data_IF_185716379807
#
_entry.id   IF_185716379807
#
_cell.length_a   1.000
_cell.length_b   1.000
_cell.length_c   1.000
_cell.angle_alpha   90.00
_cell.angle_beta   90.00
_cell.angle_gamma   90.00
#
_symmetry.space_group_name_H-M   'P 1'
#
loop_
_entity.id
_entity.type
_entity.pdbx_description
1 polymer ?
#
# COMPACT_ATOMS: atom_id res chain seq x y z
N UNK A 1 8.23 -6.37 -16.18
CA UNK A 1 7.68 -5.38 -16.53
C UNK A 1 7.37 -4.14 -15.64
N UNK A 2 8.29 -3.26 -16.07
CA UNK A 2 8.20 -2.06 -15.01
C UNK A 2 6.98 -0.96 -15.70
N UNK A 3 6.98 0.09 -14.92
CA UNK A 3 5.71 0.71 -14.82
C UNK A 3 6.15 2.00 -15.11
N UNK A 4 5.55 3.18 -16.04
CA UNK A 4 6.18 4.31 -15.99
C UNK A 4 5.27 5.17 -14.92
N UNK A 5 5.86 5.22 -13.66
CA UNK A 5 5.51 6.17 -12.26
C UNK A 5 5.34 7.34 -12.78
N UNK A 6 6.32 8.09 -13.31
CA UNK A 6 5.79 9.44 -13.83
C UNK A 6 4.61 10.15 -14.35
N UNK A 7 4.12 9.05 -15.08
CA UNK A 7 2.93 8.88 -15.75
C UNK A 7 1.66 9.84 -14.99
N UNK A 8 2.06 8.82 -13.44
CA UNK A 8 0.78 9.11 -11.55
C UNK A 8 1.90 10.63 -11.40
N UNK A 9 2.65 11.11 -11.83
CA UNK A 9 3.42 12.10 -10.80
C UNK A 9 3.85 12.03 -10.03
N UNK A 10 4.84 10.46 -9.43
CA UNK A 10 5.34 9.93 -8.78
C UNK A 10 7.19 10.47 -8.98
N UNK A 11 7.46 10.89 -8.28
CA UNK A 11 9.28 11.35 -8.35
C UNK A 11 9.99 10.33 -7.68
N UNK A 12 11.03 9.74 -8.83
CA UNK A 12 11.70 8.83 -8.25
C UNK A 12 12.45 9.34 -6.90
N UNK A 13 11.87 8.39 -5.99
CA UNK A 13 12.60 8.54 -4.71
C UNK A 13 14.12 7.98 -4.39
N UNK A 14 14.74 7.59 -2.96
CA UNK A 14 15.69 6.63 -2.92
C UNK A 14 15.46 4.56 -2.86
N UNK A 15 16.29 4.62 -3.53
CA UNK A 15 16.13 2.95 -4.10
C UNK A 15 15.82 2.46 -2.72
N UNK A 16 15.67 0.94 -2.86
CA UNK A 16 15.06 -0.38 -2.28
C UNK A 16 16.04 -0.61 -2.39
N UNK A 17 17.27 -1.21 -1.82
CA UNK A 17 17.57 -2.63 -2.56
C UNK A 17 16.96 -4.07 -2.27
N UNK A 18 17.61 -4.81 -3.39
CA UNK A 18 16.83 -6.11 -2.96
C UNK A 18 16.96 -6.95 -1.85
N UNK A 19 18.19 -6.64 -1.00
CA UNK A 19 18.33 -7.48 0.32
C UNK A 19 17.01 -6.50 1.37
N UNK A 20 16.83 -6.03 1.34
CA UNK A 20 15.85 -4.85 2.25
C UNK A 20 14.37 -5.42 1.91
N UNK A 21 14.20 -5.76 0.67
CA UNK A 21 13.05 -6.29 -0.06
C UNK A 21 12.82 -7.51 0.55
N UNK A 22 13.47 -8.52 0.52
CA UNK A 22 13.83 -10.39 1.13
C UNK A 22 13.87 -9.69 2.51
N UNK A 23 14.10 -9.09 3.37
CA UNK A 23 14.33 -9.12 4.59
C UNK A 23 12.92 -8.30 5.23
N UNK A 24 12.80 -7.61 4.77
CA UNK A 24 11.11 -7.05 4.80
C UNK A 24 9.97 -8.03 5.08
N UNK A 25 9.75 -8.45 3.46
CA UNK A 25 9.32 -10.12 3.29
C UNK A 25 8.90 -11.34 3.70
N UNK A 26 10.51 -11.16 4.56
CA UNK A 26 10.49 -12.91 5.20
C UNK A 26 9.56 -11.94 7.14
N UNK A 27 10.02 -11.12 7.09
CA UNK A 27 9.72 -10.37 8.68
C UNK A 27 8.30 -10.66 8.32
N UNK A 28 7.45 -10.11 7.29
CA UNK A 28 5.87 -10.01 7.55
C UNK A 28 5.32 -11.58 7.00
N UNK A 29 6.15 -12.43 6.39
CA UNK A 29 5.98 -13.69 6.29
C UNK A 29 4.96 -13.73 4.98
N UNK A 30 4.95 -12.53 3.54
CA UNK A 30 4.35 -12.26 2.26
C UNK A 30 6.00 -12.55 1.55
N UNK A 31 4.72 -12.62 0.28
CA UNK A 31 5.51 -11.94 -1.08
C UNK A 31 4.28 -10.95 -1.67
N UNK A 32 4.87 -9.71 -1.80
CA UNK A 32 4.55 -8.63 -2.46
C UNK A 32 3.95 -9.13 -3.77
N UNK A 33 3.20 -8.18 -4.26
CA UNK A 33 2.74 -8.22 -5.70
C UNK A 33 3.92 -7.72 -6.33
N UNK A 34 4.34 -7.91 -7.44
CA UNK A 34 5.25 -7.34 -8.49
C UNK A 34 4.96 -6.13 -8.74
N UNK A 35 4.22 -5.60 -9.14
CA UNK A 35 3.73 -4.36 -9.86
C UNK A 35 4.26 -3.31 -8.57
N UNK A 36 3.80 -3.79 -6.89
CA UNK A 36 4.11 -2.98 -5.79
C UNK A 36 5.77 -2.71 -5.45
N UNK A 37 6.15 -3.99 -5.74
CA UNK A 37 7.85 -4.11 -5.75
C UNK A 37 8.41 -3.07 -6.70
N UNK A 38 7.72 -3.14 -7.78
CA UNK A 38 8.32 -2.34 -9.00
C UNK A 38 8.12 -0.48 -8.63
N UNK A 39 7.02 -0.26 -7.96
CA UNK A 39 7.09 1.01 -7.08
C UNK A 39 8.51 1.03 -6.34
N UNK A 40 7.86 0.48 -5.14
CA UNK A 40 9.25 0.20 -4.23
C UNK A 40 10.27 0.78 -4.73
N UNK A 41 10.79 -0.58 -5.84
CA UNK A 41 12.39 -0.05 -6.20
C UNK A 41 12.28 1.63 -7.05
N UNK A 42 11.53 2.04 -7.42
CA UNK A 42 11.31 3.27 -8.33
C UNK A 42 11.28 4.72 -7.04
N UNK A 43 10.44 4.49 -5.70
CA UNK A 43 10.47 5.27 -5.21
C UNK A 43 9.51 4.95 -3.87
N UNK A 44 10.78 4.11 -2.63
CA UNK A 44 9.98 3.83 -1.21
C UNK A 44 8.95 5.07 -0.59
N UNK A 45 7.78 4.89 -0.02
CA UNK A 45 7.55 6.31 0.52
C UNK A 45 6.93 7.09 -0.19
N UNK A 46 6.36 6.30 -1.37
CA UNK A 46 5.89 7.89 -2.57
C UNK A 46 4.71 8.17 -2.57
N UNK A 47 4.69 9.20 -2.91
CA UNK A 47 3.68 10.33 -2.68
C UNK A 47 2.74 10.61 -4.32
N UNK A 48 1.61 9.83 -4.74
CA UNK A 48 1.42 9.89 -6.11
C UNK A 48 0.78 11.48 -5.97
N UNK A 49 0.81 12.12 -7.21
CA UNK A 49 0.24 13.34 -7.49
C UNK A 49 -1.04 13.14 -8.20
N UNK A 50 -0.66 11.95 -8.84
CA UNK A 50 -2.26 11.66 -9.40
C UNK A 50 -2.71 9.89 -8.70
N UNK A 51 -3.01 10.06 -7.92
CA UNK A 51 -3.39 8.85 -6.80
C UNK A 51 -5.00 8.77 -6.40
N UNK A 52 -5.95 9.45 -6.77
CA UNK A 52 -7.53 9.31 -6.45
C UNK A 52 -7.64 8.17 -7.19
N UNK A 53 -8.75 7.17 -6.56
CA UNK A 53 -9.53 6.60 -7.08
C UNK A 53 -10.99 6.17 -6.73
N UNK A 54 -12.18 5.53 -6.70
CA UNK A 54 -13.57 5.50 -6.48
C UNK A 54 -13.21 4.41 -5.02
N UNK A 55 -14.27 5.28 -3.89
CA UNK A 55 -14.23 4.80 -2.70
C UNK A 55 -15.54 4.84 -2.45
N UNK A 56 -16.65 4.13 -2.40
CA UNK A 56 -17.85 4.27 -1.54
C UNK A 56 -18.84 4.93 -2.68
N UNK A 57 -19.15 5.57 -2.69
CA UNK A 57 -20.11 6.58 -3.25
C UNK A 57 -19.40 7.89 -3.65
N UNK A 58 -17.78 8.24 -3.44
CA UNK A 58 -17.00 9.42 -3.94
C UNK A 58 -15.73 8.66 -4.01
N UNK A 59 -14.95 9.26 -3.60
CA UNK A 59 -13.78 9.21 -4.08
C UNK A 59 -12.35 9.19 -2.51
N UNK A 60 -11.66 8.31 -2.77
CA UNK A 60 -10.36 8.40 -1.77
C UNK A 60 -8.90 9.17 -2.80
N UNK A 61 -8.27 9.56 -1.74
CA UNK A 61 -6.78 10.19 -2.55
C UNK A 61 -5.58 9.47 -1.89
N UNK A 62 -4.64 8.26 -2.22
CA UNK A 62 -3.46 8.53 -1.60
C UNK A 62 -2.78 9.41 -1.02
N UNK A 63 -2.39 9.92 0.23
CA UNK A 63 -1.70 10.77 0.70
C UNK A 63 -0.07 10.34 0.67
N UNK A 64 -0.17 9.15 1.20
CA UNK A 64 1.34 8.47 1.06
C UNK A 64 1.58 7.45 1.33
N UNK A 65 2.31 6.42 0.51
CA UNK A 65 2.80 5.03 0.71
C UNK A 65 3.72 5.30 1.63
N UNK A 66 3.47 4.06 3.08
CA UNK A 66 4.52 4.01 4.13
C UNK A 66 5.88 3.18 3.43
N UNK A 67 6.54 3.93 4.53
CA UNK A 67 8.13 3.27 4.17
C UNK A 67 8.30 2.00 3.93
N UNK A 68 9.05 1.44 3.17
CA UNK A 68 9.85 0.26 3.14
C UNK A 68 10.71 0.02 3.81
N UNK A 69 10.75 -0.26 4.61
CA UNK A 69 11.99 -0.33 5.41
C UNK A 69 12.51 -1.82 6.53
N UNK A 70 13.58 -1.63 7.34
CA UNK A 70 13.02 -2.26 8.57
C UNK A 70 13.35 -1.43 9.69
N UNK A 71 12.93 -0.37 9.33
CA UNK A 71 12.25 0.47 11.00
C UNK A 71 11.12 0.19 11.78
N UNK A 72 10.97 0.39 12.52
CA UNK A 72 9.44 0.24 13.44
C UNK A 72 8.65 1.46 13.99
N UNK A 73 9.10 2.51 12.99
CA UNK A 73 8.51 4.12 13.17
C UNK A 73 7.06 3.94 12.86
N UNK A 74 6.05 4.29 13.72
CA UNK A 74 4.46 4.87 13.15
C UNK A 74 4.83 5.31 11.26
N UNK A 75 5.44 5.30 10.23
CA UNK A 75 5.20 5.41 8.89
C UNK A 75 5.82 4.61 8.31
N UNK A 76 6.38 3.66 8.43
CA UNK A 76 6.99 2.13 8.20
C UNK A 76 5.89 0.83 8.12
N UNK A 77 5.73 0.24 6.99
CA UNK A 77 5.44 -1.10 6.91
C UNK A 77 5.22 -2.07 7.70
N UNK A 78 6.41 -2.24 8.71
CA UNK A 78 6.27 -3.20 10.12
C UNK A 78 5.64 -2.45 11.18
N UNK A 79 5.81 -1.29 11.07
CA UNK A 79 4.90 -1.13 12.32
C UNK A 79 3.39 -1.39 12.23
N UNK A 80 2.86 -1.26 10.51
CA UNK A 80 1.35 -1.45 10.34
C UNK A 80 1.38 -2.90 10.82
N UNK A 81 2.47 -3.69 10.39
CA UNK A 81 2.32 -4.79 10.23
C UNK A 81 2.47 -5.79 11.74
N UNK A 82 2.71 -5.17 13.16
CA UNK A 82 2.63 -5.52 14.03
C UNK A 82 1.69 -5.71 15.01
N UNK A 83 1.18 -7.10 15.25
CA UNK A 83 -0.34 -6.74 15.63
C UNK A 83 -0.54 -6.33 16.91
N UNK A 84 -1.59 -6.31 16.55
CA UNK A 84 -2.39 -5.16 17.57
C UNK A 84 -2.52 -3.73 17.08
N UNK A 85 -1.51 -2.67 15.97
CA UNK A 85 -1.89 -1.95 15.66
C UNK A 85 -2.81 -0.82 15.30
N UNK A 86 -3.79 -1.68 14.35
CA UNK A 86 -4.84 -1.12 13.82
C UNK A 86 -5.89 -2.31 14.31
N UNK A 87 -6.53 -1.41 15.47
CA UNK A 87 -7.84 -2.46 15.75
C UNK A 87 -8.91 -2.64 14.70
N UNK A 88 -9.26 -3.95 15.03
CA UNK A 88 -10.14 -4.24 14.24
C UNK A 88 -10.17 -4.94 13.14
N UNK A 89 -8.74 -4.81 12.07
CA UNK A 89 -7.65 -5.26 10.75
C UNK A 89 -7.68 -6.45 10.85
N UNK A 90 -8.42 -7.24 9.73
CA UNK A 90 -8.35 -8.78 9.81
C UNK A 90 -6.63 -9.07 9.61
N UNK A 91 -6.41 -10.40 10.29
CA UNK A 91 -5.56 -10.61 9.79
C UNK A 91 -5.12 -11.29 8.52
N UNK A 92 -3.97 -10.87 8.23
CA UNK A 92 -3.31 -10.91 6.91
C UNK A 92 -3.28 -9.49 6.49
N UNK A 93 -4.44 -8.66 6.60
CA UNK A 93 -4.66 -7.64 5.39
C UNK A 93 -3.63 -6.23 6.49
N UNK A 94 -2.65 -5.96 5.44
CA UNK A 94 -1.35 -5.41 5.57
C UNK A 94 -2.02 -3.74 5.09
N UNK A 95 -1.88 -2.82 5.83
CA UNK A 95 -1.72 -1.55 5.52
C UNK A 95 -0.17 -0.91 4.37
N UNK A 96 -0.40 -0.22 3.55
CA UNK A 96 0.38 -0.05 2.67
C UNK A 96 1.15 1.61 2.04
N UNK A 97 -0.50 2.06 2.54
CA UNK A 97 -0.47 3.59 2.55
C UNK A 97 -1.71 4.19 3.25
N UNK A 98 -1.94 5.24 3.16
CA UNK A 98 -3.11 6.23 3.93
C UNK A 98 -3.24 7.06 2.93
N UNK A 99 -4.84 7.84 3.60
CA UNK A 99 -5.35 8.85 2.71
C UNK A 99 -5.26 9.86 3.81
N UNK A 100 -5.45 11.24 3.36
CA UNK A 100 -5.40 12.36 4.51
C UNK A 100 -7.11 12.24 5.48
N UNK A 101 -7.38 11.50 5.32
CA UNK A 101 -8.33 11.13 7.03
C UNK A 101 -8.09 10.18 7.02
N UNK A 102 -7.59 9.50 7.13
CA UNK A 102 -6.75 8.11 8.23
C UNK A 102 -7.56 7.25 7.30
N UNK A 103 -7.96 6.90 6.75
CA UNK A 103 -8.26 5.71 5.73
C UNK A 103 -7.19 4.86 5.28
N UNK A 104 -7.11 3.76 5.46
CA UNK A 104 -5.85 2.82 5.24
C UNK A 104 -5.72 2.08 3.26
N UNK A 105 -5.21 2.19 2.98
CA UNK A 105 -5.38 1.75 1.68
C UNK A 105 -4.22 0.00 2.20
N UNK A 106 -4.76 -1.08 2.06
CA UNK A 106 -4.34 -2.60 2.21
C UNK A 106 -4.67 -3.69 1.07
N UNK A 107 -2.84 -4.21 1.42
CA UNK A 107 -3.36 -5.38 0.55
C UNK A 107 -3.58 -6.46 1.45
N UNK A 108 -4.70 -7.34 0.84
CA UNK A 108 -5.08 -8.41 1.43
C UNK A 108 -4.88 -9.93 1.06
N UNK A 109 -3.84 -10.17 2.00
CA UNK A 109 -2.97 -11.63 1.38
C UNK A 109 -3.41 -12.87 1.64
N UNK A 110 -4.75 -12.98 1.97
CA UNK A 110 -6.12 -13.93 1.88
C UNK A 110 -6.54 -14.23 0.90
N UNK A 111 -6.29 -12.59 0.07
CA UNK A 111 -7.02 -13.47 -1.17
C UNK A 111 -6.34 -14.04 -2.26
N UNK A 112 -6.61 -14.93 -2.89
CA UNK A 112 -5.45 -15.75 -4.12
C UNK A 112 -4.90 -14.57 -4.99
N UNK A 113 -5.40 -13.09 -5.31
CA UNK A 113 -4.68 -12.53 -5.98
C UNK A 113 -4.11 -11.37 -5.27
N UNK A 114 -4.08 -11.13 -4.03
CA UNK A 114 -3.69 -10.23 -3.16
C UNK A 114 -4.40 -8.84 -3.87
N UNK A 115 -5.89 -9.35 -2.91
CA UNK A 115 -6.47 -7.65 -3.67
C UNK A 115 -6.30 -6.60 -2.86
N UNK A 116 -7.06 -5.64 -3.00
CA UNK A 116 -6.61 -3.96 -2.44
C UNK A 116 -8.28 -3.84 -1.99
N UNK A 117 -8.11 -3.66 -0.38
CA UNK A 117 -8.90 -2.67 0.11
C UNK A 117 -9.01 -1.69 0.36
N UNK A 118 -9.87 -0.97 1.35
CA UNK A 118 -9.54 0.48 1.92
C UNK A 118 -10.34 0.03 3.61
N UNK A 119 -9.61 -0.05 3.94
CA UNK A 119 -9.88 0.12 5.56
C UNK A 119 -10.23 1.37 6.50
N UNK A 120 -11.26 1.52 7.14
CA UNK A 120 -11.63 2.83 8.25
C UNK A 120 -11.78 2.22 9.48
N UNK A 121 -10.65 2.97 9.92
CA UNK A 121 -10.07 2.59 11.57
C UNK A 121 -11.21 2.84 12.59
N UNK A 122 -12.39 4.39 12.14
CA UNK A 122 -13.14 4.51 12.83
C UNK A 122 -13.83 3.81 13.09
N UNK A 123 -14.46 3.24 11.82
CA UNK A 123 -15.63 2.00 12.22
C UNK A 123 -15.64 0.28 11.73
N UNK A 124 -14.06 0.38 11.59
CA UNK A 124 -13.14 -0.50 11.29
C UNK A 124 -14.14 -1.62 10.08
N UNK A 125 -14.50 -0.66 9.01
CA UNK A 125 -15.29 -0.98 8.06
C UNK A 125 -14.14 -1.50 6.94
N UNK A 126 -14.40 -2.35 6.49
CA UNK A 126 -13.54 -2.74 5.19
C UNK A 126 -13.96 -2.79 3.44
N UNK A 127 -13.69 -2.06 2.86
CA UNK A 127 -14.44 -1.56 1.53
C UNK A 127 -13.70 -2.41 0.26
N UNK A 128 -13.93 -3.03 -0.58
CA UNK A 128 -13.49 -3.72 -1.62
C UNK A 128 -12.91 -2.54 -2.76
N UNK A 129 -11.85 -2.56 -3.04
CA UNK A 129 -10.97 -1.40 -4.24
C UNK A 129 -11.07 -2.36 -5.84
N UNK A 130 -9.94 -2.87 -5.29
CA UNK A 130 -9.31 -3.50 -7.08
C UNK A 130 -9.14 -5.32 -6.76
N UNK A 131 -9.14 -5.83 -7.51
CA UNK A 131 -8.81 -7.77 -7.31
C UNK A 131 -6.88 -7.48 -7.00
N UNK A 132 -6.73 -6.97 -7.78
CA UNK A 132 -4.79 -6.86 -7.22
C UNK A 132 -4.34 -5.43 -7.82
N UNK A 133 -2.93 -5.12 -7.47
CA UNK A 133 -2.38 -4.25 -7.58
C UNK A 133 -2.45 -3.42 -8.50
N UNK A 134 -2.22 -4.19 -9.55
CA UNK A 134 -2.38 -3.33 -11.52
C UNK A 134 -3.47 -2.75 -11.07
N UNK A 135 -4.86 -3.47 -11.17
CA UNK A 135 -5.90 -2.93 -11.36
C UNK A 135 -6.37 -1.69 -10.78
N UNK A 136 -5.79 -1.55 -9.24
CA UNK A 136 -5.74 -0.34 -8.46
C UNK A 136 -5.02 0.96 -8.96
N UNK A 137 -3.70 0.47 -9.35
CA UNK A 137 -2.93 1.47 -9.96
C UNK A 137 -3.76 2.39 -11.50
N UNK A 138 -4.66 1.01 -11.89
CA UNK A 138 -5.38 1.70 -13.70
C UNK A 138 -6.64 2.18 -13.36
N UNK A 139 -6.86 2.37 -11.62
CA UNK A 139 -7.74 3.22 -11.12
C UNK A 139 -7.37 4.83 -10.41
N UNK A 140 -5.96 4.90 -10.57
CA UNK A 140 -6.07 6.22 -10.95
C UNK A 140 -5.85 7.46 -11.47
N UNK A 141 -6.41 8.39 -10.71
CA UNK A 141 -7.02 9.86 -11.47
C UNK A 141 -6.42 10.62 -10.77
N UNK A 142 -5.99 11.90 -11.15
CA UNK A 142 -6.32 13.40 -10.87
C UNK A 142 -7.10 13.65 -9.75
#
# INVERSE_FOLDING_TARGET
MSMDWSAWEIEPGSAVDEQIISQVQQRIGVEFPALYLDLVRYAEAATPGVGTFPHGSGYACISEFFDFSLGNEPWTLLWYASAGRVPGLAKGCLPIARDAGGLLICLDFNSPSVAVEVFDPDSASRYPVAPDFKAFVELWQP
#
